data_IF_679080862190
#
_entry.id   IF_679080862190
#
_cell.length_a   1.000
_cell.length_b   1.000
_cell.length_c   1.000
_cell.angle_alpha   90.00
_cell.angle_beta   90.00
_cell.angle_gamma   90.00
#
_symmetry.space_group_name_H-M   'P 1'
#
loop_
_entity.id
_entity.type
_entity.pdbx_description
1 polymer ?
#
# COMPACT_ATOMS: atom_id res chain seq x y z
N UNK A 1 -37.51 -0.59 21.38
CA UNK A 1 -37.95 0.71 20.82
C UNK A 1 -39.01 0.70 20.02
N UNK A 2 -38.82 0.36 18.91
CA UNK A 2 -39.94 0.62 17.75
C UNK A 2 -41.23 0.05 18.08
N UNK A 3 -41.42 -1.21 18.79
CA UNK A 3 -42.27 -1.66 19.19
C UNK A 3 -43.25 -0.80 20.32
N UNK A 4 -42.25 -0.20 21.37
CA UNK A 4 -42.64 0.34 22.23
C UNK A 4 -43.28 1.79 21.72
N UNK A 5 -42.60 2.22 20.67
CA UNK A 5 -43.40 3.74 19.84
C UNK A 5 -44.57 3.32 19.34
N UNK A 6 -44.75 2.11 18.99
CA UNK A 6 -46.30 1.66 17.81
C UNK A 6 -46.97 1.62 19.50
N UNK A 7 -46.54 0.86 20.89
CA UNK A 7 -47.39 0.01 21.26
C UNK A 7 -48.17 1.88 22.05
N UNK A 8 -47.01 3.10 22.59
CA UNK A 8 -47.79 4.15 22.80
C UNK A 8 -48.68 4.86 21.53
N UNK A 9 -48.62 4.98 20.39
CA UNK A 9 -49.71 4.89 19.67
C UNK A 9 -50.67 4.37 20.22
N UNK A 10 -50.61 3.49 20.00
CA UNK A 10 -52.41 2.24 20.04
C UNK A 10 -52.48 2.78 21.61
N UNK A 11 -51.88 2.83 22.42
CA UNK A 11 -52.77 3.17 24.14
C UNK A 11 -53.52 4.56 23.97
N UNK A 12 -52.45 5.54 23.01
CA UNK A 12 -53.11 7.33 23.03
C UNK A 12 -54.51 7.02 22.58
N UNK A 13 -54.73 6.29 21.22
CA UNK A 13 -55.29 5.78 20.45
C UNK A 13 -56.74 5.62 21.00
N UNK A 14 -56.81 4.43 21.91
CA UNK A 14 -57.43 3.82 22.96
C UNK A 14 -58.25 4.57 23.69
N UNK A 15 -57.44 5.98 24.63
CA UNK A 15 -57.82 6.60 25.14
C UNK A 15 -59.07 7.10 24.61
N UNK A 16 -58.86 7.97 23.17
CA UNK A 16 -59.51 9.22 22.37
C UNK A 16 -60.93 8.08 22.17
N UNK A 17 -60.76 6.65 21.95
CA UNK A 17 -62.21 5.38 21.55
C UNK A 17 -62.75 5.13 22.54
N UNK A 18 -64.04 5.52 22.67
CA UNK A 18 -65.06 4.88 23.69
C UNK A 18 -65.27 3.52 23.41
N UNK A 19 -65.39 2.99 24.60
CA UNK A 19 -65.12 1.28 24.79
C UNK A 19 -63.87 0.77 24.15
N UNK A 20 -62.46 1.07 24.14
CA UNK A 20 -61.68 0.85 24.45
C UNK A 20 -61.07 0.19 25.65
N UNK A 21 -60.54 -0.56 25.91
CA UNK A 21 -60.02 -1.39 27.41
C UNK A 21 -58.31 -1.35 26.99
N UNK A 22 -57.46 -0.42 27.73
CA UNK A 22 -56.17 -0.92 27.68
C UNK A 22 -55.95 -2.45 27.40
N UNK A 23 -56.63 -3.21 28.47
CA UNK A 23 -56.42 -5.15 28.47
C UNK A 23 -56.63 -5.45 26.72
N UNK A 24 -57.36 -4.61 26.13
CA UNK A 24 -58.04 -5.25 24.57
C UNK A 24 -56.30 -5.00 23.63
N UNK A 25 -55.51 -4.43 23.88
CA UNK A 25 -54.35 -4.01 23.33
C UNK A 25 -53.34 -5.45 23.85
N UNK A 26 -53.47 -5.82 24.86
CA UNK A 26 -52.86 -7.35 24.94
C UNK A 26 -53.42 -8.77 24.53
N UNK A 27 -52.43 -9.75 23.96
CA UNK A 27 -52.67 -11.14 23.35
C UNK A 27 -53.29 -11.66 24.70
N UNK A 28 -54.90 -11.78 25.48
CA UNK A 28 -55.07 -12.93 26.40
C UNK A 28 -56.09 -12.39 26.55
N UNK A 29 -56.88 -11.10 26.82
CA UNK A 29 -58.03 -10.61 27.29
C UNK A 29 -58.54 -10.03 26.65
N UNK A 30 -58.87 -9.33 25.38
CA UNK A 30 -59.67 -9.03 24.18
C UNK A 30 -61.07 -8.99 23.92
N UNK A 31 -61.70 -8.51 24.57
CA UNK A 31 -63.15 -8.92 23.25
C UNK A 31 -63.61 -7.35 22.70
N UNK A 32 -63.01 -6.33 22.15
CA UNK A 32 -62.95 -5.50 21.80
C UNK A 32 -62.62 -5.13 20.19
N UNK A 33 -63.62 -4.15 19.18
CA UNK A 33 -63.02 -4.35 17.86
C UNK A 33 -61.98 -3.20 18.09
N UNK A 34 -60.32 -3.88 17.40
CA UNK A 34 -59.43 -3.05 17.65
C UNK A 34 -59.01 -2.35 16.16
N UNK A 35 -59.77 -2.29 15.37
CA UNK A 35 -59.84 -2.06 13.55
C UNK A 35 -59.33 -0.51 13.34
N UNK A 36 -60.05 0.23 14.57
CA UNK A 36 -59.68 1.69 14.34
C UNK A 36 -58.23 2.15 14.49
N UNK A 37 -57.15 1.15 15.44
CA UNK A 37 -56.05 1.03 15.48
C UNK A 37 -55.08 1.71 14.24
N UNK A 38 -55.41 0.74 13.24
CA UNK A 38 -54.84 1.10 12.14
C UNK A 38 -55.09 2.43 11.56
N UNK A 39 -56.19 2.97 11.67
CA UNK A 39 -56.65 4.47 11.31
C UNK A 39 -55.89 5.35 11.45
N UNK A 40 -55.91 5.49 13.43
CA UNK A 40 -55.41 6.31 14.20
C UNK A 40 -53.81 6.36 14.18
N UNK A 41 -53.13 5.18 14.06
CA UNK A 41 -51.96 4.79 13.96
C UNK A 41 -51.01 4.81 12.57
N UNK A 42 -51.62 5.84 11.83
CA UNK A 42 -50.44 5.57 10.36
C UNK A 42 -49.27 6.28 10.26
N UNK A 43 -48.67 5.30 9.63
CA UNK A 43 -46.90 5.33 9.40
C UNK A 43 -46.66 6.72 8.39
N UNK A 44 -47.13 7.88 8.59
CA UNK A 44 -46.98 9.04 8.03
C UNK A 44 -45.33 9.31 8.38
N UNK A 45 -44.65 10.05 6.93
CA UNK A 45 -43.55 11.02 7.04
C UNK A 45 -44.04 12.18 8.16
N UNK A 46 -42.81 12.86 8.81
CA UNK A 46 -42.88 13.75 9.04
C UNK A 46 -43.18 15.30 8.60
N UNK A 47 -42.75 15.08 6.82
CA UNK A 47 -43.35 16.04 5.77
C UNK A 47 -44.90 16.17 5.54
N UNK A 48 -45.51 14.75 5.98
CA UNK A 48 -46.73 14.44 5.60
C UNK A 48 -47.85 14.79 7.01
N UNK A 49 -47.45 14.88 8.37
CA UNK A 49 -47.88 15.92 9.24
C UNK A 49 -48.64 16.73 9.24
N UNK A 50 -49.90 16.52 9.27
CA UNK A 50 -50.39 18.21 8.68
C UNK A 50 -51.72 18.36 9.38
N UNK A 51 -52.03 17.33 10.70
CA UNK A 51 -52.93 17.46 11.43
C UNK A 51 -51.77 17.26 13.13
N UNK A 52 -52.89 17.90 14.42
CA UNK A 52 -52.40 17.68 15.48
C UNK A 52 -52.71 16.26 16.07
N UNK A 53 -53.47 15.76 15.16
CA UNK A 53 -54.03 14.56 15.75
C UNK A 53 -53.01 13.23 15.42
N UNK A 54 -52.33 13.91 14.22
CA UNK A 54 -51.31 12.64 13.27
C UNK A 54 -50.09 11.99 14.71
N UNK A 55 -49.80 10.49 14.95
CA UNK A 55 -48.80 10.56 15.73
C UNK A 55 -47.21 10.32 14.73
N UNK A 56 -46.61 11.23 15.58
CA UNK A 56 -45.08 10.86 14.91
C UNK A 56 -44.43 9.82 15.90
N UNK A 57 -43.83 9.01 14.77
CA UNK A 57 -42.64 7.97 15.11
C UNK A 57 -41.57 8.34 14.67
N UNK A 58 -41.41 9.21 14.24
CA UNK A 58 -39.62 9.87 14.20
C UNK A 58 -38.51 9.03 13.88
N UNK A 59 -37.75 8.50 14.64
CA UNK A 59 -36.31 7.28 14.21
C UNK A 59 -37.00 6.30 13.76
N UNK A 60 -38.13 5.97 14.39
CA UNK A 60 -38.69 4.40 14.18
C UNK A 60 -39.33 4.14 12.87
N UNK A 61 -40.04 5.40 12.33
CA UNK A 61 -40.83 4.52 11.20
C UNK A 61 -39.92 4.44 9.98
N UNK A 62 -38.84 4.32 9.87
CA UNK A 62 -37.88 3.68 9.11
C UNK A 62 -38.29 2.21 9.22
N UNK A 63 -37.80 1.81 10.31
CA UNK A 63 -37.93 0.07 11.23
C UNK A 63 -39.40 -0.36 10.78
N UNK A 64 -40.74 0.52 11.35
CA UNK A 64 -42.01 0.26 10.91
C UNK A 64 -42.18 0.00 9.47
N UNK A 65 -41.86 1.02 8.61
CA UNK A 65 -42.98 0.74 7.46
C UNK A 65 -42.26 -0.51 6.78
N UNK A 66 -41.01 -1.00 6.54
CA UNK A 66 -40.52 -1.82 6.43
C UNK A 66 -41.33 -3.41 6.93
N UNK A 67 -42.12 -3.02 7.94
CA UNK A 67 -42.84 -4.39 8.60
C UNK A 67 -41.87 -5.01 9.52
N UNK A 68 -40.55 -4.76 9.64
CA UNK A 68 -39.56 -5.18 10.22
C UNK A 68 -39.45 -6.09 11.69
N UNK A 69 -40.38 -5.16 12.44
CA UNK A 69 -41.05 -5.55 14.11
C UNK A 69 -41.93 -6.33 13.81
N UNK A 70 -42.56 -6.92 12.86
CA UNK A 70 -43.63 -7.78 12.33
C UNK A 70 -42.70 -8.91 12.12
N UNK A 71 -42.19 -9.51 10.94
CA UNK A 71 -41.49 -10.13 10.68
C UNK A 71 -41.16 -11.36 11.71
N UNK A 72 -41.11 -12.62 11.50
CA UNK A 72 -40.75 -13.32 12.68
C UNK A 72 -39.28 -14.09 12.67
N UNK A 73 -38.84 -13.71 11.05
CA UNK A 73 -37.13 -14.13 10.78
C UNK A 73 -36.23 -13.22 11.27
N UNK A 74 -35.35 -13.89 12.56
CA UNK A 74 -34.72 -12.92 13.05
C UNK A 74 -33.49 -12.37 12.24
N UNK A 75 -33.04 -13.56 11.13
CA UNK A 75 -31.70 -12.66 9.90
C UNK A 75 -32.00 -11.71 9.80
N UNK A 76 -33.70 -11.31 8.94
CA UNK A 76 -33.95 -10.25 8.04
C UNK A 76 -33.81 -9.07 9.41
N UNK A 77 -34.09 -9.35 10.41
CA UNK A 77 -33.78 -8.15 11.09
C UNK A 77 -32.22 -7.84 11.97
N UNK A 78 -31.97 -8.94 11.92
CA UNK A 78 -30.68 -8.61 12.08
C UNK A 78 -29.97 -7.53 11.12
N UNK A 79 -30.04 -8.55 10.02
CA UNK A 79 -29.38 -7.61 8.50
C UNK A 79 -29.82 -5.96 8.23
N UNK A 80 -31.15 -5.83 8.64
CA UNK A 80 -31.84 -4.57 8.40
C UNK A 80 -31.28 -3.36 9.74
N UNK A 81 -31.23 -4.19 10.53
CA UNK A 81 -30.50 -3.22 12.00
C UNK A 81 -29.29 -3.02 12.03
N UNK A 82 -28.52 -3.89 11.51
CA UNK A 82 -27.06 -3.84 11.15
C UNK A 82 -26.89 -2.46 9.82
N UNK A 83 -27.56 -2.73 9.06
CA UNK A 83 -27.56 -1.90 7.90
C UNK A 83 -28.01 -0.66 8.40
N UNK A 84 -28.95 -0.64 8.84
CA UNK A 84 -29.99 0.87 9.54
C UNK A 84 -28.52 1.41 10.31
N UNK A 85 -27.94 0.66 11.52
CA UNK A 85 -27.01 1.09 12.35
C UNK A 85 -25.72 1.61 11.57
N UNK A 86 -25.21 1.10 11.03
CA UNK A 86 -23.84 1.71 9.71
C UNK A 86 -24.46 2.85 9.42
N UNK A 87 -25.34 2.62 8.38
CA UNK A 87 -25.86 4.11 7.45
C UNK A 87 -25.95 4.95 8.54
N UNK A 88 -26.18 5.05 9.75
CA UNK A 88 -26.17 6.35 10.30
C UNK A 88 -25.12 6.76 11.03
N UNK A 89 -24.09 5.69 11.41
CA UNK A 89 -22.52 5.64 12.17
C UNK A 89 -21.80 6.06 10.71
N UNK A 90 -22.34 5.88 9.78
CA UNK A 90 -21.37 6.38 8.36
C UNK A 90 -21.55 8.16 7.82
N UNK A 91 -23.10 8.39 8.14
CA UNK A 91 -23.61 9.81 8.20
C UNK A 91 -23.84 10.37 9.05
N UNK A 92 -22.71 10.68 10.51
CA UNK A 92 -22.72 10.77 11.60
C UNK A 92 -24.58 11.66 11.87
N UNK A 93 -25.05 10.73 11.69
CA UNK A 93 -26.67 10.77 12.52
C UNK A 93 -27.51 12.35 11.25
N UNK A 94 -27.25 12.46 10.40
CA UNK A 94 -27.44 13.61 9.69
C UNK A 94 -29.09 12.98 8.89
N UNK A 95 -28.86 12.09 8.84
CA UNK A 95 -30.29 11.34 8.15
C UNK A 95 -31.30 11.07 9.29
N UNK A 96 -31.33 11.41 10.47
CA UNK A 96 -32.06 10.72 11.78
C UNK A 96 -33.48 12.10 11.71
N UNK A 97 -34.64 11.93 11.88
CA UNK A 97 -35.43 12.75 11.96
C UNK A 97 -36.14 12.37 12.91
N UNK A 98 -35.80 13.03 14.32
CA UNK A 98 -35.85 12.59 15.57
C UNK A 98 -37.56 13.27 15.39
N UNK A 99 -38.60 12.86 16.65
CA UNK A 99 -39.71 12.93 16.86
C UNK A 99 -39.42 13.98 18.52
N UNK A 100 -40.36 14.56 19.06
CA UNK A 100 -40.00 15.67 20.46
C UNK A 100 -39.82 14.74 21.25
N UNK A 101 -39.56 12.84 21.23
CA UNK A 101 -39.17 12.43 22.21
C UNK A 101 -37.75 12.42 23.23
N UNK A 102 -37.62 12.60 24.63
CA UNK A 102 -36.74 12.26 25.01
C UNK A 102 -35.77 11.62 24.82
N UNK A 103 -35.98 9.90 24.70
CA UNK A 103 -35.28 9.01 24.41
C UNK A 103 -35.03 8.69 23.09
N UNK A 104 -35.67 9.65 22.13
CA UNK A 104 -35.01 9.05 20.59
C UNK A 104 -34.25 10.11 19.98
N UNK A 105 -34.55 11.40 20.70
CA UNK A 105 -33.29 12.35 21.05
C UNK A 105 -31.84 11.86 21.57
N UNK A 106 -31.55 11.18 22.89
CA UNK A 106 -31.05 10.87 23.44
C UNK A 106 -30.22 9.54 23.03
N UNK A 107 -31.03 9.15 21.75
CA UNK A 107 -30.28 7.59 21.19
C UNK A 107 -29.68 8.06 20.16
N UNK A 108 -30.27 9.06 19.09
CA UNK A 108 -29.98 9.83 18.17
C UNK A 108 -28.25 10.66 18.39
N UNK A 109 -28.73 11.39 19.39
CA UNK A 109 -26.86 12.05 20.33
C UNK A 109 -25.87 10.87 20.45
N UNK A 110 -26.22 9.93 21.26
CA UNK A 110 -25.01 8.81 21.33
C UNK A 110 -24.92 7.91 19.74
N UNK A 111 -25.56 7.98 18.75
CA UNK A 111 -24.95 7.41 17.46
C UNK A 111 -24.18 8.14 16.55
N UNK A 112 -24.78 9.56 16.62
CA UNK A 112 -24.10 10.68 16.42
C UNK A 112 -22.56 10.75 16.36
N UNK A 113 -22.39 10.90 17.96
CA UNK A 113 -21.29 10.81 18.73
C UNK A 113 -20.08 9.94 18.65
N UNK A 114 -20.45 8.28 18.25
CA UNK A 114 -19.92 7.18 18.04
C UNK A 114 -19.70 7.16 16.49
N UNK A 115 -20.38 8.07 15.85
CA UNK A 115 -20.12 8.17 14.38
C UNK A 115 -18.81 8.74 13.89
N UNK A 116 -18.85 10.10 15.00
CA UNK A 116 -17.70 11.37 14.67
C UNK A 116 -17.15 10.82 15.54
N UNK A 117 -16.74 10.24 16.12
CA UNK A 117 -15.48 8.74 16.32
C UNK A 117 -15.06 8.19 16.00
N UNK A 118 -15.85 7.60 15.25
CA UNK A 118 -14.84 6.39 14.55
C UNK A 118 -14.49 7.33 13.00
N UNK A 119 -15.00 7.91 12.61
CA UNK A 119 -14.77 8.60 11.06
C UNK A 119 -13.46 9.74 11.45
N UNK A 120 -13.48 9.94 12.80
CA UNK A 120 -12.31 10.35 12.99
C UNK A 120 -10.93 9.13 13.14
N UNK A 121 -11.27 8.75 13.73
CA UNK A 121 -10.17 7.41 14.20
C UNK A 121 -9.42 7.01 12.81
N UNK A 122 -10.66 6.83 11.74
CA UNK A 122 -10.31 5.99 10.80
C UNK A 122 -9.54 7.50 9.98
N UNK A 123 -9.83 8.37 9.44
CA UNK A 123 -9.19 9.48 8.63
C UNK A 123 -7.92 9.98 9.20
N UNK A 124 -8.45 10.27 10.55
CA UNK A 124 -6.75 11.08 11.36
C UNK A 124 -5.59 10.34 11.93
N UNK A 125 -5.71 8.65 12.16
CA UNK A 125 -5.07 8.01 12.51
C UNK A 125 -4.47 6.80 11.54
N UNK A 126 -5.61 6.14 10.98
CA UNK A 126 -5.61 4.97 10.08
C UNK A 126 -5.14 4.80 8.46
N UNK A 127 -5.90 6.37 8.03
CA UNK A 127 -5.87 6.30 6.57
C UNK A 127 -4.58 7.16 6.66
N UNK A 128 -4.63 8.34 7.12
CA UNK A 128 -3.66 9.43 6.52
C UNK A 128 -2.09 8.54 7.19
N UNK A 129 -2.07 7.89 8.20
CA UNK A 129 -0.93 7.04 8.40
C UNK A 129 -0.40 5.90 7.18
N UNK A 130 -1.24 5.32 6.94
CA UNK A 130 -1.19 4.54 5.82
C UNK A 130 -0.51 4.79 4.48
N UNK A 131 -1.31 5.86 4.17
CA UNK A 131 -0.94 6.37 3.25
C UNK A 131 0.27 7.00 3.20
N UNK A 132 0.88 7.94 4.13
CA UNK A 132 2.15 8.54 4.59
C UNK A 132 2.99 7.00 4.20
N UNK A 133 2.66 6.41 4.76
CA UNK A 133 4.11 5.19 5.03
C UNK A 133 3.74 4.67 3.26
N UNK A 134 2.94 4.65 2.52
CA UNK A 134 2.61 4.58 1.62
C UNK A 134 3.32 4.92 0.12
N UNK A 135 3.71 6.38 0.36
CA UNK A 135 3.92 7.59 -0.35
C UNK A 135 4.99 8.46 0.24
N UNK A 136 5.40 8.18 1.30
CA UNK A 136 6.45 9.07 1.92
C UNK A 136 7.91 9.56 1.55
N UNK A 137 7.93 8.03 -0.02
CA UNK A 137 9.64 8.30 -0.28
C UNK A 137 9.28 9.25 -1.64
N UNK A 138 7.84 9.18 -2.38
CA UNK A 138 7.52 10.24 -3.48
C UNK A 138 7.43 11.56 -2.97
N UNK A 139 6.87 11.63 -1.87
CA UNK A 139 6.41 13.22 -1.14
C UNK A 139 8.06 13.81 -1.18
N UNK A 140 8.89 13.13 -0.27
CA UNK A 140 9.94 13.58 0.08
C UNK A 140 10.82 13.80 -1.55
N UNK A 141 10.46 12.86 -2.66
CA UNK A 141 10.88 13.08 -3.51
C UNK A 141 10.57 14.53 -4.34
N UNK A 142 9.05 15.08 -4.27
CA UNK A 142 8.43 16.42 -4.96
C UNK A 142 8.72 17.19 -4.34
N UNK A 143 9.19 17.16 -2.55
CA UNK A 143 9.73 18.17 -1.80
C UNK A 143 10.56 19.17 -2.09
N UNK A 144 11.65 17.71 -2.57
CA UNK A 144 13.19 17.77 -2.69
C UNK A 144 12.97 18.97 -4.08
N UNK A 145 12.30 18.07 -5.10
CA UNK A 145 12.31 18.84 -6.30
C UNK A 145 11.79 20.36 -6.80
N UNK A 146 10.95 20.51 -6.01
CA UNK A 146 10.29 21.67 -5.45
C UNK A 146 10.86 23.03 -4.84
N UNK A 147 11.90 22.48 -4.10
CA UNK A 147 12.72 23.41 -3.72
C UNK A 147 14.07 23.76 -4.29
N UNK A 148 14.66 22.18 -4.72
CA UNK A 148 15.45 22.69 -6.40
C UNK A 148 15.05 23.50 -7.36
N UNK A 149 14.22 23.30 -7.95
CA UNK A 149 13.44 24.28 -8.86
C UNK A 149 13.17 26.29 -8.08
N UNK A 150 12.36 25.98 -7.25
CA UNK A 150 12.48 27.58 -6.56
C UNK A 150 13.96 27.96 -6.47
N UNK A 151 15.11 26.94 -6.16
CA UNK A 151 16.31 27.58 -5.80
C UNK A 151 17.35 28.12 -7.39
N UNK A 152 16.84 27.05 -8.32
CA UNK A 152 17.13 27.55 -9.73
C UNK A 152 16.35 28.90 -10.32
N UNK A 153 15.06 29.11 -9.98
CA UNK A 153 14.07 30.74 -10.21
C UNK A 153 14.91 31.55 -9.82
N UNK A 154 14.80 31.29 -8.46
CA UNK A 154 15.89 32.08 -7.70
C UNK A 154 17.12 33.25 -8.20
N UNK A 155 17.82 32.13 -8.50
CA UNK A 155 19.01 32.73 -9.10
C UNK A 155 19.23 32.50 -10.63
N UNK A 156 17.96 33.03 -11.30
CA UNK A 156 17.57 32.99 -12.35
C UNK A 156 18.59 32.37 -13.41
N UNK A 157 18.77 30.79 -13.05
CA UNK A 157 19.71 30.16 -13.86
C UNK A 157 19.04 30.26 -15.02
N UNK A 158 19.86 30.02 -16.28
CA UNK A 158 19.66 29.49 -18.00
C UNK A 158 18.68 28.46 -18.29
N UNK A 159 18.09 28.34 -19.29
CA UNK A 159 17.38 27.10 -19.03
C UNK A 159 17.65 25.88 -19.53
N UNK A 160 19.17 26.05 -20.34
CA UNK A 160 20.38 25.08 -20.43
C UNK A 160 20.85 24.44 -19.23
N UNK A 161 21.32 24.98 -18.05
CA UNK A 161 21.75 24.56 -16.68
C UNK A 161 20.64 23.89 -15.78
N UNK A 162 19.58 24.71 -16.00
CA UNK A 162 18.38 24.05 -15.52
C UNK A 162 17.76 22.15 -15.83
N UNK A 163 18.21 22.46 -17.26
CA UNK A 163 18.16 20.94 -17.63
C UNK A 163 19.09 19.91 -17.75
N UNK A 164 20.21 20.43 -17.41
CA UNK A 164 21.63 19.60 -16.39
C UNK A 164 21.15 19.26 -15.40
N UNK A 165 20.96 20.38 -14.63
CA UNK A 165 20.31 20.15 -13.06
C UNK A 165 19.86 19.43 -13.39
N UNK A 166 18.49 19.33 -13.68
CA UNK A 166 17.32 18.56 -13.45
C UNK A 166 17.30 16.72 -14.01
N UNK A 167 18.31 16.99 -15.37
CA UNK A 167 18.37 15.43 -15.39
C UNK A 167 19.51 14.73 -14.75
N UNK A 168 20.90 15.54 -13.87
CA UNK A 168 21.68 15.14 -12.66
C UNK A 168 20.71 14.45 -11.84
N UNK A 169 19.58 15.27 -10.94
CA UNK A 169 18.92 14.80 -9.74
C UNK A 169 17.78 13.69 -10.27
N UNK A 170 17.13 13.78 -11.63
CA UNK A 170 16.96 12.26 -12.17
C UNK A 170 18.23 11.28 -12.16
N UNK A 171 18.70 11.21 -12.33
CA UNK A 171 19.52 9.41 -12.54
C UNK A 171 20.45 10.02 -10.76
N UNK A 172 20.74 10.63 -10.33
CA UNK A 172 20.61 10.65 -8.80
C UNK A 172 19.43 9.92 -8.16
N UNK A 173 18.70 10.08 -8.49
CA UNK A 173 17.44 9.47 -7.34
C UNK A 173 17.34 8.01 -7.85
N UNK A 174 16.98 8.02 -9.61
CA UNK A 174 17.36 6.70 -10.03
C UNK A 174 18.14 5.17 -9.73
N UNK A 175 19.50 6.10 -9.08
CA UNK A 175 20.51 5.61 -8.20
C UNK A 175 20.23 5.07 -7.12
N UNK A 176 20.36 6.15 -6.26
CA UNK A 176 20.43 6.07 -5.05
C UNK A 176 18.75 5.74 -4.37
N UNK A 177 18.24 6.40 -4.71
CA UNK A 177 16.63 5.96 -4.91
C UNK A 177 16.39 6.31 -3.57
N UNK A 178 16.88 7.99 -3.42
CA UNK A 178 16.72 9.33 -1.92
C UNK A 178 18.10 9.02 -0.68
N UNK A 179 18.45 8.04 -1.02
CA UNK A 179 19.41 7.50 -0.02
C UNK A 179 20.67 8.33 -0.11
N UNK A 180 20.93 9.42 0.70
CA UNK A 180 22.03 10.33 0.64
C UNK A 180 23.45 9.44 1.47
N UNK A 181 24.41 8.61 0.97
CA UNK A 181 25.23 7.89 1.38
C UNK A 181 25.55 8.42 2.42
N UNK A 182 26.78 9.50 2.62
CA UNK A 182 26.90 10.41 3.22
C UNK A 182 26.29 11.24 4.62
N UNK A 183 25.45 11.12 3.64
CA UNK A 183 24.53 11.47 5.57
C UNK A 183 23.98 10.43 6.23
N UNK A 184 23.87 9.30 5.65
CA UNK A 184 23.85 7.98 6.14
C UNK A 184 25.08 7.32 7.12
N UNK A 185 26.05 7.34 6.76
CA UNK A 185 27.33 6.85 6.49
C UNK A 185 27.98 8.14 7.87
N UNK A 186 27.37 9.51 7.97
CA UNK A 186 27.77 9.97 8.86
C UNK A 186 27.21 10.07 10.21
N UNK A 187 25.75 9.33 10.03
CA UNK A 187 24.53 9.07 11.61
C UNK A 187 25.68 7.72 12.31
N UNK A 188 26.09 6.90 11.82
CA UNK A 188 26.83 6.20 12.22
C UNK A 188 28.23 6.56 13.38
N UNK A 189 28.10 6.01 14.45
CA UNK A 189 29.48 5.93 15.10
C UNK A 189 30.44 5.71 14.55
N UNK A 190 31.72 6.20 14.69
CA UNK A 190 32.91 6.50 14.37
C UNK A 190 33.80 4.82 13.90
N UNK A 191 33.28 4.22 14.53
CA UNK A 191 33.59 2.42 14.36
C UNK A 191 33.38 1.97 13.50
N UNK A 192 31.47 1.94 13.11
CA UNK A 192 31.07 1.68 12.50
C UNK A 192 30.79 1.97 11.03
N UNK A 193 31.21 3.59 10.74
CA UNK A 193 31.79 3.97 9.81
C UNK A 193 32.57 3.84 9.06
N UNK A 194 34.12 3.57 9.81
CA UNK A 194 35.29 3.15 9.52
C UNK A 194 35.15 1.46 8.91
N UNK A 195 34.54 0.65 9.34
CA UNK A 195 34.33 -0.65 8.98
C UNK A 195 33.62 -0.67 7.70
N UNK A 196 32.46 -0.06 7.49
CA UNK A 196 31.48 0.48 6.21
C UNK A 196 32.29 0.72 5.10
N UNK A 197 33.54 1.77 5.45
CA UNK A 197 34.50 2.32 4.55
C UNK A 197 35.43 1.07 3.93
N UNK A 198 35.89 0.32 5.54
CA UNK A 198 37.42 -0.59 5.00
C UNK A 198 36.26 -1.36 3.71
N UNK A 199 34.79 -1.97 4.42
CA UNK A 199 34.29 -3.18 3.15
C UNK A 199 34.18 -2.53 2.01
N UNK A 200 33.69 -1.08 1.76
CA UNK A 200 33.23 -1.28 0.47
C UNK A 200 34.68 -0.87 -0.16
N UNK A 201 35.73 0.04 -0.04
CA UNK A 201 36.86 0.39 -0.46
C UNK A 201 37.97 -0.54 -0.24
N UNK A 202 38.01 -1.44 0.31
CA UNK A 202 39.13 -2.39 0.15
C UNK A 202 38.77 -3.80 -0.97
N UNK A 203 38.03 -3.49 -1.18
CA UNK A 203 37.58 -4.28 -2.49
C UNK A 203 37.71 -3.64 -3.61
N UNK A 204 38.06 -2.81 -3.73
CA UNK A 204 38.34 -1.29 -5.11
C UNK A 204 39.94 -1.36 -4.84
N UNK A 205 40.34 -1.20 -3.76
CA UNK A 205 42.04 -0.84 -3.82
C UNK A 205 42.56 -2.06 -4.68
N UNK A 206 42.46 -3.15 -3.60
CA UNK A 206 43.24 -4.83 -3.86
C UNK A 206 42.48 -4.85 -5.13
N UNK A 207 41.77 -4.56 -5.89
CA UNK A 207 41.77 -4.81 -7.84
C UNK A 207 42.55 -4.35 -8.50
N UNK A 208 43.41 -3.09 -7.86
CA UNK A 208 44.24 -2.23 -8.51
C UNK A 208 45.85 -3.18 -8.32
N UNK A 209 46.86 -3.30 -9.05
CA UNK A 209 47.60 -4.22 -8.90
C UNK A 209 48.96 -3.50 -8.45
N UNK A 210 48.88 -1.80 -8.32
CA UNK A 210 49.64 -1.15 -7.34
C UNK A 210 49.54 -1.12 -5.86
N UNK A 211 47.80 -1.56 -5.20
CA UNK A 211 47.73 -1.14 -4.49
C UNK A 211 47.63 -2.55 -3.29
N UNK A 212 48.10 -3.60 -4.30
CA UNK A 212 47.76 -4.79 -4.03
C UNK A 212 49.17 -5.17 -2.62
N UNK A 213 50.16 -4.46 -3.12
CA UNK A 213 51.48 -4.60 -2.23
C UNK A 213 51.68 -3.61 -1.34
N UNK A 214 50.85 -2.27 -1.02
CA UNK A 214 50.60 -1.50 -0.25
C UNK A 214 50.60 -1.69 1.49
N UNK A 215 50.99 -1.28 2.56
CA UNK A 215 51.09 -1.67 3.52
C UNK A 215 49.32 -1.43 4.02
N UNK A 216 48.96 -2.14 5.26
CA UNK A 216 46.89 -1.82 4.97
C UNK A 216 46.84 -0.77 5.75
N UNK A 217 48.04 -0.18 6.74
CA UNK A 217 47.30 1.20 7.20
C UNK A 217 47.34 2.28 6.35
N UNK A 218 48.40 2.63 5.37
CA UNK A 218 47.99 3.20 4.43
C UNK A 218 47.21 2.74 3.48
N UNK A 219 46.59 1.57 3.18
CA UNK A 219 45.32 1.61 2.64
C UNK A 219 43.90 1.63 3.57
N UNK A 220 44.27 1.29 4.65
CA UNK A 220 43.26 2.17 5.28
C UNK A 220 43.02 3.63 5.55
N UNK A 221 43.95 4.15 5.75
CA UNK A 221 44.04 5.72 5.56
C UNK A 221 43.84 6.34 4.20
N UNK A 222 43.89 5.93 3.36
CA UNK A 222 43.38 5.69 1.57
C UNK A 222 42.13 5.87 1.73
N UNK A 223 41.13 4.48 2.28
CA UNK A 223 39.56 3.88 1.84
C UNK A 223 39.13 5.42 3.15
N UNK A 224 39.95 5.83 4.25
CA UNK A 224 39.02 6.65 5.23
C UNK A 224 38.91 8.07 4.74
N UNK A 225 39.86 8.35 3.26
CA UNK A 225 39.40 9.71 2.56
C UNK A 225 38.67 9.88 1.57
N UNK A 226 38.59 8.24 0.95
CA UNK A 226 37.48 8.29 -0.43
C UNK A 226 36.35 8.53 -0.15
N UNK A 227 35.46 9.09 -1.21
CA UNK A 227 34.60 9.67 -1.19
C UNK A 227 33.84 9.54 -2.68
N UNK A 228 32.84 8.44 -2.20
CA UNK A 228 31.95 8.05 -3.98
C UNK A 228 30.95 9.18 -4.54
N UNK A 229 31.87 9.38 -5.93
CA UNK A 229 30.90 10.08 -6.70
C UNK A 229 30.13 9.98 -7.84
N UNK A 230 28.98 10.32 -7.92
CA UNK A 230 28.56 10.15 -9.35
C UNK A 230 28.40 10.85 -10.30
N UNK A 231 29.39 10.23 -11.74
CA UNK A 231 29.14 11.08 -12.81
C UNK A 231 27.81 11.19 -13.50
N UNK A 232 27.02 11.92 -14.68
CA UNK A 232 25.78 11.60 -15.42
C UNK A 232 26.35 11.63 -16.82
N UNK A 233 25.85 10.68 -17.22
CA UNK A 233 26.53 10.50 -18.88
C UNK A 233 26.45 12.07 -19.74
N UNK A 234 27.68 12.05 -20.47
CA UNK A 234 28.13 13.07 -20.98
C UNK A 234 28.38 14.25 -20.30
N UNK A 235 28.71 13.78 -18.67
CA UNK A 235 29.81 14.90 -17.94
C UNK A 235 31.06 15.05 -18.48
N UNK A 236 31.72 16.22 -18.17
CA UNK A 236 33.24 15.85 -18.33
C UNK A 236 33.60 15.88 -17.04
N UNK A 237 34.20 14.87 -16.68
CA UNK A 237 35.47 15.07 -15.46
C UNK A 237 36.06 15.57 -15.21
N UNK A 238 37.32 16.32 -16.56
CA UNK A 238 38.35 17.20 -16.43
C UNK A 238 38.08 17.20 -17.56
N UNK A 239 38.51 18.88 -17.41
CA UNK A 239 38.69 20.20 -18.58
C UNK A 239 40.40 20.05 -19.09
N UNK A 240 40.10 20.10 -20.08
CA UNK A 240 42.04 20.51 -20.71
C UNK A 240 42.18 21.98 -19.97
N UNK A 241 42.74 21.80 -19.14
CA UNK A 241 43.79 23.27 -18.56
C UNK A 241 43.20 23.37 -17.19
N UNK A 242 42.39 22.47 -16.71
CA UNK A 242 42.24 22.53 -15.10
C UNK A 242 43.07 22.03 -14.26
N UNK A 243 43.71 22.40 -13.49
CA UNK A 243 44.42 21.81 -12.52
C UNK A 243 44.11 20.48 -11.66
N UNK A 244 44.81 18.75 -12.00
CA UNK A 244 44.41 18.13 -11.41
C UNK A 244 44.91 17.65 -9.76
N UNK A 245 44.26 18.31 -9.32
CA UNK A 245 44.10 18.19 -7.51
C UNK A 245 43.67 16.92 -6.87
N UNK A 246 42.94 15.59 -7.79
CA UNK A 246 41.80 14.77 -7.57
C UNK A 246 42.61 13.51 -7.95
N UNK A 247 42.63 12.21 -7.59
CA UNK A 247 42.37 11.11 -8.18
C UNK A 247 41.15 10.10 -8.15
N UNK A 248 40.99 9.97 -9.10
CA UNK A 248 39.93 9.12 -9.21
C UNK A 248 40.08 7.62 -9.80
N UNK A 249 39.04 7.27 -8.73
CA UNK A 249 38.79 5.33 -9.31
C UNK A 249 37.25 5.28 -9.74
N UNK A 250 37.40 4.04 -10.85
CA UNK A 250 35.88 4.17 -11.75
C UNK A 250 36.03 2.57 -10.88
N UNK A 251 34.63 2.45 -10.25
CA UNK A 251 34.25 1.78 -9.34
C UNK A 251 33.18 1.07 -10.56
N UNK A 252 32.03 1.45 -10.61
CA UNK A 252 30.35 0.56 -11.46
C UNK A 252 30.53 1.18 -12.70
N UNK A 253 30.74 1.95 -13.22
CA UNK A 253 30.52 2.71 -14.92
C UNK A 253 30.55 1.48 -15.65
N UNK A 254 31.19 0.64 -15.86
CA UNK A 254 31.26 -0.30 -17.24
C UNK A 254 29.79 -1.26 -16.42
N UNK A 255 29.90 -2.18 -15.74
CA UNK A 255 29.09 -2.95 -14.89
C UNK A 255 27.52 -2.35 -15.18
N UNK A 256 27.41 -1.14 -14.70
CA UNK A 256 25.85 -1.07 -14.66
C UNK A 256 25.45 -0.50 -16.73
N UNK A 257 26.27 0.44 -17.28
CA UNK A 257 26.50 0.71 -18.30
C UNK A 257 25.83 -0.37 -19.49
N UNK A 258 26.87 -1.78 -19.32
CA UNK A 258 26.15 -2.88 -19.97
C UNK A 258 25.51 -3.39 -19.69
N UNK A 259 24.81 -3.61 -18.18
CA UNK A 259 23.18 -3.77 -17.87
C UNK A 259 22.38 -3.26 -18.03
N UNK A 260 21.74 -2.13 -18.94
CA UNK A 260 21.15 -0.63 -18.92
C UNK A 260 21.02 -0.98 -20.61
N UNK A 261 22.52 -1.37 -21.21
CA UNK A 261 22.25 -1.79 -22.17
C UNK A 261 21.81 -2.74 -23.03
N UNK A 262 21.81 -3.86 -22.14
CA UNK A 262 21.01 -4.96 -22.44
C UNK A 262 19.65 -4.83 -21.58
N UNK A 263 19.08 -4.54 -20.87
CA UNK A 263 18.07 -4.18 -20.80
C UNK A 263 17.18 -3.61 -21.77
N UNK A 264 18.00 -2.27 -22.18
CA UNK A 264 17.48 -1.63 -23.50
C UNK A 264 17.34 -2.34 -24.42
N UNK A 265 18.39 -3.24 -24.79
CA UNK A 265 17.89 -4.19 -26.10
C UNK A 265 16.97 -5.44 -25.84
N UNK A 266 16.88 -5.62 -24.57
CA UNK A 266 15.52 -6.72 -24.35
C UNK A 266 14.20 -6.55 -24.64
N UNK A 267 13.96 -5.01 -23.81
CA UNK A 267 12.65 -4.44 -24.15
C UNK A 267 12.16 -4.02 -25.66
N UNK A 268 13.24 -3.27 -26.36
CA UNK A 268 13.39 -3.35 -27.55
C UNK A 268 13.04 -4.81 -28.50
N UNK A 269 13.73 -6.03 -28.22
CA UNK A 269 13.13 -7.33 -28.98
C UNK A 269 12.31 -7.72 -28.53
N UNK A 270 11.60 -7.27 -27.28
CA UNK A 270 10.07 -7.95 -26.58
C UNK A 270 9.05 -7.43 -27.23
N UNK A 271 9.29 -5.78 -27.32
CA UNK A 271 8.22 -4.39 -28.18
C UNK A 271 8.06 -5.29 -29.21
N UNK A 272 9.69 -5.94 -29.94
CA UNK A 272 9.22 -6.54 -31.59
C UNK A 272 8.33 -7.75 -31.45
N UNK A 273 8.98 -8.55 -30.86
CA UNK A 273 7.89 -9.86 -30.61
C UNK A 273 6.63 -9.62 -29.99
N UNK A 274 6.24 -8.73 -29.19
CA UNK A 274 4.87 -8.01 -29.33
C UNK A 274 4.06 -7.13 -29.97
N UNK A 275 4.64 -6.65 -31.17
CA UNK A 275 4.29 -6.20 -32.54
C UNK A 275 3.91 -7.35 -33.54
N UNK A 276 4.93 -8.47 -33.53
CA UNK A 276 4.90 -8.96 -34.00
C UNK A 276 3.48 -10.72 -34.03
N UNK A 277 3.34 -10.32 -33.05
CA UNK A 277 2.72 -11.34 -32.29
C UNK A 277 0.89 -10.69 -32.41
N UNK A 278 1.05 -9.38 -31.97
CA UNK A 278 -0.26 -8.52 -32.57
C UNK A 278 -0.42 -8.44 -34.19
N UNK A 279 0.14 -8.58 -34.69
CA UNK A 279 -0.07 -8.60 -36.18
C UNK A 279 -0.50 -9.89 -36.67
N UNK A 280 -0.46 -10.43 -35.95
CA UNK A 280 -0.87 -12.28 -36.18
C UNK A 280 -2.65 -12.19 -35.36
N UNK A 281 -3.53 -12.10 -35.60
CA UNK A 281 -4.80 -11.53 -34.90
C UNK A 281 -5.97 -12.92 -34.25
N UNK A 282 -6.79 -12.16 -33.34
CA UNK A 282 -7.24 -13.24 -31.95
C UNK A 282 -7.93 -14.00 -32.34
N UNK A 283 -7.12 -15.24 -33.12
CA UNK A 283 -7.45 -16.33 -33.12
C UNK A 283 -6.62 -17.69 -33.78
N UNK A 284 -5.87 -17.29 -34.50
CA UNK A 284 -4.73 -18.74 -35.03
C UNK A 284 -3.39 -18.58 -34.05
N UNK A 285 -3.47 -20.05 -33.79
CA UNK A 285 -1.83 -20.81 -33.45
C UNK A 285 -0.61 -19.84 -33.90
N UNK A 286 0.07 -19.27 -33.23
CA UNK A 286 1.35 -18.30 -33.40
C UNK A 286 2.28 -18.97 -34.38
N UNK A 287 2.46 -17.94 -35.46
CA UNK A 287 3.07 -18.67 -36.63
C UNK A 287 4.25 -19.34 -36.77
N UNK A 288 4.96 -20.20 -37.54
CA UNK A 288 5.75 -20.39 -37.60
C UNK A 288 6.99 -19.53 -37.51
N UNK A 289 6.43 -18.28 -38.06
CA UNK A 289 7.93 -16.89 -37.98
C UNK A 289 7.81 -16.86 -36.49
N UNK A 290 6.72 -16.64 -35.94
CA UNK A 290 7.14 -16.44 -34.18
C UNK A 290 7.66 -16.88 -33.30
N UNK A 291 7.35 -18.08 -33.50
CA UNK A 291 8.14 -19.16 -32.84
C UNK A 291 9.37 -19.81 -33.40
N UNK A 292 10.02 -19.95 -34.65
CA UNK A 292 11.18 -19.26 -34.36
C UNK A 292 11.85 -18.25 -34.13
N UNK A 293 11.16 -16.95 -34.42
CA UNK A 293 11.71 -15.66 -33.41
C UNK A 293 12.18 -16.34 -32.09
N UNK A 294 10.87 -16.83 -31.39
CA UNK A 294 10.89 -16.86 -29.91
C UNK A 294 12.14 -17.76 -29.56
N UNK A 295 12.65 -18.55 -30.55
CA UNK A 295 13.06 -19.98 -29.97
C UNK A 295 14.98 -19.03 -30.77
N UNK A 296 15.08 -18.71 -31.90
CA UNK A 296 16.25 -18.43 -31.93
C UNK A 296 16.90 -17.28 -30.65
N UNK A 297 15.67 -16.54 -29.87
CA UNK A 297 15.41 -14.82 -29.05
C UNK A 297 16.36 -15.95 -27.78
N UNK A 298 15.29 -16.63 -27.54
CA UNK A 298 16.03 -17.75 -26.56
C UNK A 298 17.03 -18.48 -26.83
N UNK A 299 17.94 -18.95 -27.51
CA UNK A 299 18.98 -19.28 -28.03
C UNK A 299 19.91 -18.72 -27.55
N UNK A 300 19.60 -17.21 -28.45
CA UNK A 300 20.84 -15.96 -28.14
C UNK A 300 20.99 -15.49 -26.91
N UNK A 301 19.82 -15.62 -26.11
CA UNK A 301 19.66 -15.17 -24.75
C UNK A 301 20.39 -15.77 -23.39
N UNK A 302 20.31 -17.25 -23.79
CA UNK A 302 21.06 -18.59 -23.44
C UNK A 302 22.71 -18.25 -24.13
N UNK A 303 22.97 -18.21 -24.69
CA UNK A 303 24.36 -18.02 -25.31
C UNK A 303 25.05 -16.73 -24.96
N UNK A 304 24.50 -15.96 -24.70
CA UNK A 304 25.00 -14.55 -24.13
C UNK A 304 25.34 -14.80 -22.39
N UNK A 305 24.26 -15.34 -21.69
CA UNK A 305 24.56 -15.75 -20.48
C UNK A 305 25.26 -16.75 -20.30
N UNK A 306 25.72 -17.59 -20.70
CA UNK A 306 27.07 -19.01 -21.24
C UNK A 306 28.37 -18.11 -21.17
N UNK A 307 28.39 -17.11 -21.74
CA UNK A 307 29.32 -15.95 -22.80
C UNK A 307 29.57 -15.33 -21.66
N UNK A 308 29.23 -14.82 -20.56
CA UNK A 308 29.36 -13.55 -19.55
C UNK A 308 29.16 -14.38 -18.24
N UNK A 309 29.33 -15.32 -18.04
CA UNK A 309 29.40 -16.16 -16.27
C UNK A 309 30.66 -15.89 -16.38
N UNK A 310 31.02 -15.22 -15.02
CA UNK A 310 32.46 -15.17 -14.72
C UNK A 310 32.81 -16.16 -14.31
N UNK A 311 34.08 -16.24 -14.88
CA UNK A 311 35.28 -17.81 -14.33
C UNK A 311 35.61 -17.70 -12.97
N UNK A 312 34.59 -17.98 -12.27
CA UNK A 312 34.73 -18.64 -10.61
C UNK A 312 33.61 -19.48 -10.46
N UNK A 313 33.97 -20.85 -10.62
CA UNK A 313 33.13 -21.83 -10.30
C UNK A 313 32.72 -21.96 -9.13
N UNK A 314 31.31 -22.19 -9.34
CA UNK A 314 30.40 -22.95 -8.25
C UNK A 314 29.62 -23.47 -9.42
N UNK A 315 29.53 -25.19 -9.25
CA UNK A 315 29.05 -26.13 -9.46
C UNK A 315 27.42 -25.82 -9.50
N UNK A 316 26.60 -26.03 -10.09
CA UNK A 316 25.19 -26.10 -9.79
C UNK A 316 25.10 -27.72 -9.50
N UNK A 317 24.29 -27.86 -8.34
CA UNK A 317 24.08 -29.37 -8.10
C UNK A 317 22.91 -29.73 -8.61
N UNK A 318 23.25 -31.27 -9.24
CA UNK A 318 22.34 -31.53 -10.37
C UNK A 318 20.86 -31.88 -9.51
N UNK A 319 19.94 -31.51 -10.06
CA UNK A 319 18.48 -31.86 -10.17
C UNK A 319 18.40 -33.73 -10.57
N UNK A 320 18.29 -34.77 -9.27
CA UNK A 320 18.03 -35.99 -9.48
C UNK A 320 16.76 -36.46 -10.07
N UNK A 321 16.50 -37.46 -11.06
CA UNK A 321 15.04 -37.56 -11.46
C UNK A 321 14.44 -38.53 -10.10
N UNK A 322 13.06 -38.69 -10.26
CA UNK A 322 11.76 -38.80 -9.06
C UNK A 322 11.77 -40.34 -9.30
N UNK A 323 11.95 -41.03 -8.45
CA UNK A 323 10.95 -42.16 -8.23
C UNK A 323 11.71 -44.06 -7.95
N UNK A 324 11.45 -44.75 -6.99
CA UNK A 324 10.49 -44.94 -6.05
C UNK A 324 10.83 -45.08 -4.80
N UNK A 325 10.65 -44.98 -3.32
CA UNK A 325 10.34 -46.09 -2.23
C UNK A 325 11.92 -46.85 -1.55
N UNK A 326 12.26 -46.37 -0.64
CA UNK A 326 12.45 -47.24 0.60
C UNK A 326 13.47 -46.48 1.70
N UNK A 327 13.19 -47.25 3.14
CA UNK A 327 13.95 -46.45 4.19
C UNK A 327 15.27 -46.90 4.51
N UNK A 328 15.80 -45.39 5.40
CA UNK A 328 16.54 -45.33 6.23
C UNK A 328 18.06 -46.33 6.10
N UNK A 329 18.89 -45.01 6.55
CA UNK A 329 20.61 -45.41 7.19
C UNK A 329 20.88 -44.79 8.46
N UNK A 330 21.99 -44.91 9.22
CA UNK A 330 21.78 -45.26 10.74
C UNK A 330 22.13 -43.85 11.22
N UNK A 331 22.23 -43.96 12.69
CA UNK A 331 22.92 -42.93 13.92
C UNK A 331 24.10 -42.50 13.41
N UNK A 332 24.13 -41.14 14.01
CA UNK A 332 25.38 -40.38 13.88
C UNK A 332 26.50 -40.74 15.11
N UNK A 333 27.70 -40.86 14.36
CA UNK A 333 29.05 -41.11 15.33
C UNK A 333 29.33 -40.02 16.63
N UNK A 334 29.15 -40.14 18.16
CA UNK A 334 29.32 -39.63 19.13
C UNK A 334 31.08 -39.31 18.57
N UNK A 335 31.25 -37.87 18.91
CA UNK A 335 33.33 -38.12 19.09
C UNK A 335 33.16 -37.08 20.41
N UNK A 336 33.14 -37.95 21.64
CA UNK A 336 32.86 -37.01 22.74
C UNK A 336 33.64 -38.09 23.78
N UNK A 337 34.31 -38.80 23.64
CA UNK A 337 35.82 -39.60 23.89
C UNK A 337 36.82 -39.71 23.69
N UNK A 338 37.75 -39.04 24.15
CA UNK A 338 38.98 -39.60 24.18
C UNK A 338 39.38 -39.59 26.01
N UNK A 339 39.97 -40.70 26.74
CA UNK A 339 40.18 -41.35 27.45
C UNK A 339 41.48 -40.57 28.23
N UNK A 340 42.57 -41.51 28.76
CA UNK A 340 42.14 -42.28 30.05
C UNK A 340 42.48 -41.35 31.27
N UNK A 341 42.39 -41.68 32.56
CA UNK A 341 43.12 -42.31 33.75
C UNK A 341 42.81 -43.68 34.51
#
# INVERSE_FOLDING_TARGET
MAIERKKICWQTACLDHNGCNRGDLYCGAGRGDTSFLNSSCQLLETNEIKSPADFDFGIFLDALRPHVAEHTDFSRKFFYCFWWGWRNLSSLGQNLNTSSDVLEIMFSLEISIYGVILVSMFIGSGLQKYIRSRTGRLEEMTVKRGEIEQWMSHRMLPENLRARIRRHEQYKWQEKRGVEEESLISNFPKDLRRDIKRHLCWTLLTRVPLFEKMDEQLLDAMCSRLKPVLYAENSFIFREGDPIDEMLFIMKVWRRHYRRKIEKTLQEAEDRLQNALAKEGSGSSPSLAATIYASRFATNMLRNLRRNQPHNTISLPNLPPLGPLLRQKPAEPDFSAENPS
#
